data_IF_338786366007
#
_entry.id   IF_338786366007
#
_cell.length_a   1.000
_cell.length_b   1.000
_cell.length_c   1.000
_cell.angle_alpha   90.00
_cell.angle_beta   90.00
_cell.angle_gamma   90.00
#
_symmetry.space_group_name_H-M   'P 1'
#
loop_
_entity.id
_entity.type
_entity.pdbx_description
1 polymer ?
#
# COMPACT_ATOMS: atom_id res chain seq x y z
N UNK A 1 7.93 15.48 -6.93
CA UNK A 1 9.74 15.16 -6.48
C UNK A 1 9.75 13.93 -6.78
N UNK A 2 9.14 13.07 -5.78
CA UNK A 2 9.05 11.40 -5.63
C UNK A 2 8.81 10.66 -6.96
N UNK A 3 7.51 11.70 -7.15
CA UNK A 3 6.64 10.70 -7.98
C UNK A 3 7.65 10.64 -9.67
N UNK A 4 8.52 11.36 -9.93
CA UNK A 4 9.34 11.09 -11.18
C UNK A 4 10.46 10.04 -10.96
N UNK A 5 10.74 10.33 -10.12
CA UNK A 5 12.10 8.87 -9.50
C UNK A 5 11.56 8.07 -9.66
N UNK A 6 10.04 7.15 -9.48
CA UNK A 6 9.52 5.77 -9.73
C UNK A 6 8.88 5.86 -10.72
N UNK A 7 8.42 7.02 -11.61
CA UNK A 7 8.37 7.15 -12.89
C UNK A 7 9.25 6.77 -14.06
N UNK A 8 10.67 6.83 -13.24
CA UNK A 8 11.48 6.71 -14.18
C UNK A 8 12.41 5.09 -13.87
N UNK A 9 11.96 4.30 -13.31
CA UNK A 9 12.45 2.87 -12.37
C UNK A 9 13.33 3.36 -11.36
N UNK A 10 14.10 4.59 -10.98
CA UNK A 10 14.62 4.66 -9.60
C UNK A 10 14.24 4.77 -8.63
N UNK A 11 15.24 3.98 -7.57
CA UNK A 11 14.49 3.75 -6.13
C UNK A 11 14.71 5.38 -5.82
N UNK A 12 13.91 5.91 -4.42
CA UNK A 12 13.98 7.20 -4.12
C UNK A 12 15.13 7.08 -3.22
N UNK A 13 15.53 8.38 -2.86
CA UNK A 13 17.06 8.58 -1.89
C UNK A 13 16.76 7.96 -0.60
N UNK A 14 17.50 7.61 0.23
CA UNK A 14 17.15 7.22 1.46
C UNK A 14 16.26 8.88 2.47
N UNK A 15 16.63 10.08 2.20
CA UNK A 15 15.87 10.88 2.92
C UNK A 15 14.09 11.20 2.89
N UNK A 16 14.04 10.23 1.71
CA UNK A 16 12.61 10.09 1.59
C UNK A 16 11.92 9.59 2.57
N UNK A 17 10.33 10.03 3.16
CA UNK A 17 9.70 9.23 4.04
C UNK A 17 9.21 7.41 3.46
N UNK A 18 8.99 7.63 2.31
CA UNK A 18 8.92 6.63 1.42
C UNK A 18 10.25 5.86 1.03
N UNK A 19 11.31 5.92 1.19
CA UNK A 19 12.45 4.61 1.15
C UNK A 19 12.14 3.74 1.73
N UNK A 20 12.01 3.37 2.96
CA UNK A 20 11.73 2.32 3.75
C UNK A 20 11.05 1.01 2.93
N UNK A 21 10.21 1.51 2.40
CA UNK A 21 8.43 1.32 1.64
C UNK A 21 9.14 0.38 0.41
N UNK A 22 10.22 1.08 -0.23
CA UNK A 22 10.55 1.00 -1.41
C UNK A 22 9.82 0.64 -2.34
N UNK A 23 9.23 1.91 -2.94
CA UNK A 23 8.09 1.82 -3.65
C UNK A 23 8.55 1.79 -5.18
N UNK A 24 7.75 1.20 -5.99
CA UNK A 24 7.75 1.35 -7.31
C UNK A 24 6.49 1.05 -8.33
N UNK A 25 5.93 1.76 -9.71
CA UNK A 25 4.90 1.59 -10.29
C UNK A 25 4.86 -0.26 -10.89
N UNK A 26 3.86 -0.19 -10.83
CA UNK A 26 3.74 -1.68 -11.18
C UNK A 26 3.05 -1.14 -12.89
N UNK A 27 2.80 -2.34 -13.60
CA UNK A 27 2.43 -2.39 -15.38
C UNK A 27 0.96 -1.57 -15.40
N UNK A 28 0.20 -1.49 -14.59
CA UNK A 28 -0.85 -0.34 -14.95
C UNK A 28 -0.49 1.40 -13.86
N UNK A 29 0.55 1.62 -13.87
CA UNK A 29 0.46 2.63 -13.35
C UNK A 29 0.34 3.32 -11.81
N UNK A 30 0.25 2.22 -10.82
CA UNK A 30 -0.15 2.11 -9.62
C UNK A 30 1.09 2.13 -8.94
N UNK A 31 0.83 3.27 -7.69
CA UNK A 31 2.20 3.12 -6.62
C UNK A 31 2.24 1.78 -5.94
N UNK A 32 2.90 0.72 -5.88
CA UNK A 32 2.88 -0.59 -4.99
C UNK A 32 4.36 -0.18 -4.22
N UNK A 33 4.20 -1.02 -3.22
CA UNK A 33 5.19 -1.08 -1.88
C UNK A 33 5.66 -2.67 -1.86
N UNK A 34 7.17 -2.50 -2.32
CA UNK A 34 8.20 -3.99 -1.85
C UNK A 34 8.38 -3.93 -0.88
N UNK A 35 9.29 -5.24 -0.50
CA UNK A 35 10.26 -5.31 1.03
C UNK A 35 10.14 -6.94 1.03
N UNK A 36 9.32 -7.29 2.64
CA UNK A 36 9.63 -8.58 3.42
C UNK A 36 8.78 -9.69 2.71
N UNK A 37 8.11 -9.36 2.16
CA UNK A 37 6.87 -10.65 1.48
C UNK A 37 7.84 -11.36 0.20
N UNK A 38 8.30 -10.90 -0.63
CA UNK A 38 8.42 -10.36 -1.97
C UNK A 38 9.33 -11.98 -2.02
N UNK A 39 10.17 -12.86 -1.42
CA UNK A 39 10.45 -14.46 -1.34
C UNK A 39 9.01 -15.08 -1.00
N UNK A 40 7.69 -15.05 -0.69
CA UNK A 40 6.44 -15.25 0.00
C UNK A 40 5.76 -16.12 -1.54
N UNK A 41 5.33 -17.25 -0.56
CA UNK A 41 4.43 -18.23 -1.96
C UNK A 41 2.91 -17.51 -1.99
N UNK A 42 3.28 -15.95 -1.47
CA UNK A 42 2.00 -15.31 -1.09
C UNK A 42 1.78 -14.65 -2.54
N UNK A 43 -0.19 -14.51 -3.12
CA UNK A 43 -0.55 -13.45 -4.41
C UNK A 43 0.52 -12.49 -4.28
N UNK A 44 0.50 -11.73 -5.45
CA UNK A 44 1.77 -10.46 -5.79
C UNK A 44 0.39 -9.44 -5.20
N UNK A 45 -0.54 -9.47 -5.48
CA UNK A 45 -1.50 -8.60 -4.55
C UNK A 45 -1.04 -8.62 -2.97
N UNK A 46 -0.75 -9.66 -2.04
CA UNK A 46 -0.48 -9.23 -0.68
C UNK A 46 1.01 -9.72 -0.50
N UNK A 47 2.00 -9.44 -1.23
CA UNK A 47 3.42 -9.33 -1.53
C UNK A 47 3.76 -7.78 -1.60
N UNK A 48 2.98 -7.12 -3.22
CA UNK A 48 3.28 -5.89 -3.30
C UNK A 48 1.73 -5.45 -3.15
N UNK A 49 1.57 -4.58 -1.82
CA UNK A 49 0.02 -4.24 -1.68
C UNK A 49 0.62 -2.80 -2.17
N UNK A 50 -0.94 -2.15 -2.49
CA UNK A 50 -1.07 -0.38 -3.35
C UNK A 50 -1.00 0.12 -2.12
N UNK A 51 0.04 1.21 -2.50
CA UNK A 51 0.86 2.22 -1.58
C UNK A 51 -0.51 3.61 -1.13
N UNK A 52 -1.53 3.54 -0.79
CA UNK A 52 -2.64 4.29 -0.98
C UNK A 52 -2.34 5.56 0.74
N UNK A 53 -2.49 7.15 -0.18
CA UNK A 53 -2.33 8.21 1.31
C UNK A 53 -3.73 8.22 1.91
N UNK A 54 -3.47 8.13 3.67
CA UNK A 54 -4.57 7.73 4.22
C UNK A 54 -5.71 9.46 4.17
N UNK A 55 -5.19 10.37 3.29
CA UNK A 55 -6.01 11.87 3.35
C UNK A 55 -6.66 11.87 1.99
N UNK A 56 -6.93 10.38 1.33
CA UNK A 56 -7.53 10.25 0.00
C UNK A 56 -8.84 9.98 0.32
N UNK A 57 -9.79 10.08 -0.10
CA UNK A 57 -11.62 10.11 -0.11
C UNK A 57 -11.63 8.56 -0.38
N UNK A 58 -10.92 8.12 -1.12
CA UNK A 58 -10.89 6.83 -1.70
C UNK A 58 -10.92 5.43 -0.47
N UNK A 59 -10.16 6.05 0.28
CA UNK A 59 -9.20 5.19 1.57
C UNK A 59 -10.36 5.16 2.60
N UNK A 60 -11.04 6.72 2.37
CA UNK A 60 -12.31 6.43 3.63
C UNK A 60 -13.37 5.25 3.18
N UNK A 61 -14.05 5.78 1.93
CA UNK A 61 -14.56 4.49 1.24
C UNK A 61 -14.14 3.13 1.16
N UNK A 62 -12.78 2.93 1.14
CA UNK A 62 -12.57 1.45 1.18
C UNK A 62 -12.74 1.14 2.40
N UNK A 63 -12.32 1.70 3.67
CA UNK A 63 -12.27 1.09 4.99
C UNK A 63 -13.11 1.45 5.73
N UNK A 64 -14.64 1.67 5.17
CA UNK A 64 -16.44 1.93 5.79
C UNK A 64 -16.68 0.76 5.13
N UNK A 65 -16.25 0.47 3.93
CA UNK A 65 -16.63 -1.05 2.69
C UNK A 65 -15.92 -2.63 3.69
N UNK A 66 -14.80 -1.90 4.05
CA UNK A 66 -14.12 -3.36 5.05
C UNK A 66 -14.89 -3.27 6.64
N UNK A 67 -15.16 -2.07 6.77
CA UNK A 67 -16.14 -1.94 8.22
C UNK A 67 -17.60 -2.56 8.27
N UNK A 68 -18.06 -2.64 7.49
CA UNK A 68 -19.86 -2.72 6.62
C UNK A 68 -19.09 -4.75 6.64
N UNK A 69 -18.76 -5.19 5.70
CA UNK A 69 -18.14 -6.20 5.39
C UNK A 69 -17.81 -7.57 6.51
N UNK A 70 -16.84 -7.03 7.03
CA UNK A 70 -16.46 -7.36 8.78
C UNK A 70 -17.35 -7.20 9.73
N UNK A 71 -18.78 -6.96 9.47
CA UNK A 71 -19.55 -6.77 10.93
C UNK A 71 -18.72 -6.41 11.88
N UNK A 72 -18.03 -5.11 11.81
CA UNK A 72 -17.63 -4.23 13.21
C UNK A 72 -16.92 -5.33 14.19
N UNK A 73 -15.80 -6.49 13.33
CA UNK A 73 -15.08 -7.13 13.84
C UNK A 73 -13.74 -5.97 14.42
N UNK A 74 -13.30 -6.50 15.81
CA UNK A 74 -12.35 -4.88 15.83
C UNK A 74 -11.16 -4.68 14.97
N UNK A 75 -11.02 -3.27 14.86
CA UNK A 75 -9.97 -2.73 14.28
C UNK A 75 -8.93 -3.18 13.62
N UNK A 76 -8.35 -4.24 14.48
CA UNK A 76 -6.94 -4.93 14.06
C UNK A 76 -6.98 -6.17 13.04
N UNK A 77 -8.47 -6.78 13.19
CA UNK A 77 -8.65 -7.32 12.05
C UNK A 77 -9.17 -6.75 10.82
N UNK A 78 -9.58 -5.45 11.01
CA UNK A 78 -10.24 -4.66 9.34
C UNK A 78 -8.30 -4.06 8.85
N UNK A 79 -7.48 -4.05 9.63
CA UNK A 79 -6.55 -3.12 9.26
C UNK A 79 -5.62 -4.45 9.03
N UNK A 80 -5.77 -5.38 9.03
CA UNK A 80 -4.84 -6.95 8.43
C UNK A 80 -5.39 -7.42 7.58
N UNK A 81 -7.01 -7.61 7.12
CA UNK A 81 -7.38 -7.22 5.79
C UNK A 81 -7.40 -6.77 4.97
N UNK A 82 -7.24 -4.89 5.27
CA UNK A 82 -6.83 -3.87 4.37
C UNK A 82 -5.31 -4.04 3.58
N UNK A 83 -4.32 -4.59 4.82
CA UNK A 83 -3.01 -4.97 4.41
C UNK A 83 -2.86 -5.90 3.48
N UNK A 84 -3.90 -6.93 3.20
CA UNK A 84 -3.56 -7.72 2.17
C UNK A 84 -3.55 -7.02 0.79
N UNK A 85 -4.28 -6.04 0.17
CA UNK A 85 -4.16 -5.63 -0.92
C UNK A 85 -3.29 -3.87 -1.00
N UNK A 86 -3.85 -3.54 0.34
CA UNK A 86 -3.72 -2.05 0.68
C UNK A 86 -2.26 -1.45 2.07
N UNK A 87 -1.57 -0.51 1.17
CA UNK A 87 -0.87 -0.23 2.54
C UNK A 87 -1.02 1.25 2.59
N UNK A 88 -2.06 1.42 3.52
CA UNK A 88 -2.44 3.03 3.71
C UNK A 88 -1.40 3.77 4.84
N UNK A 89 -0.56 4.57 4.44
CA UNK A 89 -0.27 5.97 4.92
C UNK A 89 -0.57 6.83 5.85
N UNK A 90 -0.86 7.26 6.91
CA UNK A 90 -0.81 8.06 7.63
C UNK A 90 0.59 8.78 7.96
N UNK A 91 -0.02 10.38 7.49
CA UNK A 91 1.05 11.36 7.30
C UNK A 91 1.82 11.47 8.93
#
# INVERSE_FOLDING_TARGET
MEVSYLLAGKQLPLNYKLFPLTPFYDDSGIIRVCGRLENSILPESQKHPILLPKTDHVVNLIITDYHLKLLQIGSQLIQAALGEKFWIISA
#
